data_IF_842357066239
#
_entry.id   IF_842357066239
#
_cell.length_a   1.000
_cell.length_b   1.000
_cell.length_c   1.000
_cell.angle_alpha   90.00
_cell.angle_beta   90.00
_cell.angle_gamma   90.00
#
_symmetry.space_group_name_H-M   'P 1'
#
loop_
_entity.id
_entity.type
_entity.pdbx_description
1 polymer ?
#
# COMPACT_ATOMS: atom_id res chain seq x y z
N UNK A 1 -21.69 5.51 -20.84
CA UNK A 1 -21.60 5.08 -19.58
C UNK A 1 -19.93 5.09 -18.73
N UNK A 2 -20.30 6.09 -17.91
CA UNK A 2 -19.06 6.18 -17.40
C UNK A 2 -18.63 4.83 -16.14
N UNK A 3 -17.10 4.23 -16.75
CA UNK A 3 -16.79 2.84 -16.32
C UNK A 3 -15.95 3.67 -15.24
N UNK A 4 -17.20 3.96 -13.86
CA UNK A 4 -16.86 4.28 -12.01
C UNK A 4 -15.40 3.96 -11.97
N UNK A 5 -14.33 4.88 -12.20
CA UNK A 5 -13.15 4.94 -11.49
C UNK A 5 -12.83 6.18 -11.96
N UNK A 6 -11.23 6.63 -10.93
CA UNK A 6 -10.79 7.74 -11.18
C UNK A 6 -9.93 7.86 -12.38
N UNK A 7 -9.36 7.30 -13.37
CA UNK A 7 -8.99 7.01 -13.93
C UNK A 7 -7.49 7.04 -13.84
N UNK A 8 -7.35 6.34 -13.68
CA UNK A 8 -5.73 6.54 -12.45
C UNK A 8 -4.81 5.43 -13.16
N UNK A 9 -3.64 5.50 -13.58
CA UNK A 9 -2.55 4.50 -13.87
C UNK A 9 -2.42 3.46 -13.08
N UNK A 10 -1.77 4.58 -12.12
CA UNK A 10 -1.36 3.35 -10.66
C UNK A 10 -1.87 3.99 -9.23
N UNK A 11 -2.36 2.89 -8.39
CA UNK A 11 -2.54 3.43 -6.86
C UNK A 11 -1.20 2.93 -5.74
N UNK A 12 -1.06 3.67 -4.91
CA UNK A 12 -0.33 3.01 -3.83
C UNK A 12 -0.23 2.93 -3.00
N UNK A 13 -0.36 2.00 -1.78
CA UNK A 13 -0.56 2.03 -0.66
C UNK A 13 0.88 1.59 0.23
N UNK A 14 0.73 2.88 1.24
CA UNK A 14 2.20 2.01 2.38
C UNK A 14 1.12 1.70 3.11
N UNK A 15 2.09 0.69 4.11
CA UNK A 15 2.05 0.15 5.71
C UNK A 15 2.84 0.04 5.92
N UNK A 16 3.09 0.20 7.57
CA UNK A 16 4.22 -0.25 8.80
C UNK A 16 4.37 -2.37 7.92
N UNK A 17 5.54 -2.37 8.11
CA UNK A 17 5.75 -3.50 7.80
C UNK A 17 5.65 -5.12 8.99
N UNK A 18 5.06 -4.47 10.31
CA UNK A 18 4.71 -4.91 10.95
C UNK A 18 3.05 -5.46 11.02
N UNK A 19 2.70 -4.08 10.01
CA UNK A 19 1.05 -4.37 10.29
C UNK A 19 0.72 -5.16 8.87
N UNK A 20 1.17 -6.65 9.62
CA UNK A 20 0.87 -7.90 8.38
C UNK A 20 -1.04 -7.99 8.21
N UNK A 21 -1.78 -7.47 9.12
CA UNK A 21 -3.63 -7.29 8.29
C UNK A 21 -3.46 -6.49 7.51
N UNK A 22 -3.08 -5.05 7.34
CA UNK A 22 -3.36 -4.14 5.92
C UNK A 22 -2.85 -5.05 4.92
N UNK A 23 -1.62 -5.46 4.98
CA UNK A 23 -0.87 -6.20 3.65
C UNK A 23 -1.54 -7.31 3.37
N UNK A 24 -2.11 -8.21 4.29
CA UNK A 24 -3.13 -9.01 3.55
C UNK A 24 -4.29 -8.97 3.15
N UNK A 25 -4.52 -7.53 2.90
CA UNK A 25 -6.10 -6.66 2.66
C UNK A 25 -5.62 -6.23 0.97
N UNK A 26 -4.26 -5.86 1.00
CA UNK A 26 -3.79 -4.98 0.70
C UNK A 26 -3.78 -6.79 -0.85
N UNK A 27 -2.92 -7.43 -0.70
CA UNK A 27 -2.83 -8.74 -1.82
C UNK A 27 -4.05 -9.22 -2.16
N UNK A 28 -4.51 -9.37 -1.28
CA UNK A 28 -6.30 -10.01 -1.30
C UNK A 28 -6.98 -8.84 -2.98
N UNK A 29 -6.51 -7.66 -2.65
CA UNK A 29 -7.54 -6.56 -3.38
C UNK A 29 -6.31 -6.70 -4.49
N UNK A 30 -5.38 -7.25 -5.03
CA UNK A 30 -4.97 -7.24 -6.31
C UNK A 30 -3.16 -6.85 -6.07
N UNK A 31 -2.76 -5.83 -5.29
CA UNK A 31 -2.19 -5.32 -4.78
C UNK A 31 -0.85 -5.94 -4.86
N UNK A 32 0.38 -5.66 -5.15
CA UNK A 32 1.74 -6.35 -5.09
C UNK A 32 3.04 -5.37 -4.44
N UNK A 33 3.83 -5.91 -3.78
CA UNK A 33 4.68 -5.42 -3.19
C UNK A 33 5.53 -5.25 -4.11
N UNK A 34 5.76 -3.84 -3.88
CA UNK A 34 7.24 -2.86 -5.24
C UNK A 34 8.31 -2.56 -4.03
N UNK A 35 7.89 -2.34 -2.30
CA UNK A 35 9.03 -2.21 -1.94
C UNK A 35 9.02 -2.22 -0.73
N UNK A 36 10.06 -2.39 0.63
CA UNK A 36 10.45 -2.36 1.75
C UNK A 36 11.71 -1.59 2.05
N UNK A 37 11.16 -0.24 2.61
CA UNK A 37 11.93 1.25 3.13
C UNK A 37 12.62 0.91 4.94
N UNK A 38 13.05 1.10 5.03
CA UNK A 38 13.77 1.07 6.24
C UNK A 38 13.62 2.52 6.77
N UNK A 39 12.66 2.32 8.18
CA UNK A 39 12.53 4.23 9.18
C UNK A 39 11.18 4.90 8.31
N UNK A 40 10.08 4.33 7.52
CA UNK A 40 9.45 4.84 6.63
C UNK A 40 7.91 4.17 6.85
N UNK A 41 7.87 3.43 7.73
CA UNK A 41 6.35 3.00 8.38
C UNK A 41 5.81 3.91 9.20
N UNK A 42 4.76 4.84 9.34
CA UNK A 42 3.69 5.41 10.21
C UNK A 42 3.13 4.38 11.30
N UNK A 43 3.53 4.29 12.20
CA UNK A 43 2.93 3.17 13.45
C UNK A 43 2.76 4.55 15.05
N UNK A 44 1.86 3.93 15.08
CA UNK A 44 1.18 4.84 16.30
C UNK A 44 0.44 5.92 16.12
N UNK A 45 0.30 6.48 17.74
CA UNK A 45 -0.74 7.78 17.85
C UNK A 45 0.33 8.77 17.76
N UNK A 46 0.24 10.04 16.91
CA UNK A 46 1.64 11.03 16.85
C UNK A 46 2.71 10.85 15.56
N UNK A 47 2.16 10.03 14.89
CA UNK A 47 2.70 10.15 13.60
C UNK A 47 4.42 9.75 13.29
N UNK A 48 4.83 9.05 14.47
CA UNK A 48 6.38 8.76 14.55
C UNK A 48 6.86 8.22 13.35
N UNK A 49 7.54 8.11 12.76
CA UNK A 49 7.97 6.90 12.53
C UNK A 49 9.31 5.79 12.98
N UNK A 50 8.63 4.74 13.42
CA UNK A 50 9.07 4.11 14.33
C UNK A 50 9.78 2.71 13.56
N UNK A 51 9.17 2.41 12.47
CA UNK A 51 8.69 0.52 12.25
C UNK A 51 9.43 1.20 9.94
N UNK A 52 9.96 -0.13 9.73
CA UNK A 52 10.33 0.02 8.10
C UNK A 52 8.85 -0.05 7.62
N UNK A 53 8.55 0.30 6.61
CA UNK A 53 8.01 0.91 5.59
C UNK A 53 7.21 -0.22 4.24
N UNK A 54 6.29 -0.67 4.33
CA UNK A 54 5.85 -2.00 2.78
C UNK A 54 4.97 -0.98 1.75
N UNK A 55 5.40 -0.46 0.94
CA UNK A 55 4.63 -0.27 -0.30
C UNK A 55 4.53 -1.10 -1.19
N UNK A 56 2.57 -0.64 -1.87
CA UNK A 56 2.52 -2.45 -2.56
C UNK A 56 1.42 -1.28 -3.67
N UNK A 57 1.64 -1.59 -5.05
CA UNK A 57 1.32 -1.21 -6.14
C UNK A 57 0.02 -2.02 -6.85
N UNK A 58 -0.92 -1.09 -7.60
CA UNK A 58 -1.61 -2.02 -8.57
C UNK A 58 -2.11 -1.28 -9.74
N UNK A 59 -1.65 -1.40 -10.93
CA UNK A 59 -1.58 -0.82 -12.32
C UNK A 59 -2.94 -1.43 -12.73
N UNK A 60 -2.79 -0.26 -13.45
CA UNK A 60 -4.62 -0.31 -14.44
C UNK A 60 -4.06 -1.53 -15.31
N UNK A 61 -3.31 -1.95 -15.31
CA UNK A 61 -2.91 -3.35 -16.10
C UNK A 61 -3.13 -4.74 -15.44
N UNK A 62 -2.72 -4.30 -14.14
CA UNK A 62 -3.09 -5.82 -13.19
C UNK A 62 -4.63 -6.06 -13.40
N UNK A 63 -5.33 -5.92 -13.77
CA UNK A 63 -7.05 -5.87 -13.52
C UNK A 63 -7.81 -6.51 -15.15
#
# INVERSE_FOLDING_TARGET
MAAGGLGRHRLALGASAANTASRRVAERAGFRQAGRFRADGVCGFAGEIVDDGVWCELLASDR
#
